data_IF_340610277771
#
_entry.id   IF_340610277771
#
_cell.length_a   1.000
_cell.length_b   1.000
_cell.length_c   1.000
_cell.angle_alpha   90.00
_cell.angle_beta   90.00
_cell.angle_gamma   90.00
#
_symmetry.space_group_name_H-M   'P 1'
#
loop_
_entity.id
_entity.type
_entity.pdbx_description
1 polymer ?
#
# COMPACT_ATOMS: atom_id res chain seq x y z
N UNK A 1 43.26 -9.75 -49.70
CA UNK A 1 43.74 -9.41 -48.67
C UNK A 1 43.02 -8.42 -47.90
N UNK A 2 42.66 -8.73 -46.86
CA UNK A 2 42.17 -7.75 -45.72
C UNK A 2 42.64 -6.46 -45.36
N UNK A 3 41.90 -5.17 -45.30
CA UNK A 3 42.90 -4.21 -44.26
C UNK A 3 41.59 -3.47 -43.08
N UNK A 4 41.79 -3.86 -42.23
CA UNK A 4 40.94 -2.88 -41.09
C UNK A 4 40.23 -1.46 -41.02
N UNK A 5 39.32 -0.99 -40.43
CA UNK A 5 39.19 -0.02 -40.19
C UNK A 5 40.35 -0.03 -39.22
N UNK A 6 40.05 1.99 -38.41
CA UNK A 6 39.55 2.21 -37.35
C UNK A 6 38.61 3.15 -37.69
N UNK A 7 37.05 3.66 -36.27
CA UNK A 7 36.71 4.22 -36.06
C UNK A 7 37.12 5.54 -35.52
N UNK A 8 37.36 6.91 -35.92
CA UNK A 8 37.66 7.73 -35.02
C UNK A 8 36.48 8.23 -34.33
N UNK A 9 36.57 8.43 -32.70
CA UNK A 9 36.01 9.08 -32.38
C UNK A 9 35.63 10.39 -32.02
N UNK A 10 34.30 10.65 -31.96
CA UNK A 10 34.13 12.46 -31.88
C UNK A 10 33.78 12.74 -30.26
N UNK A 11 34.81 13.03 -30.18
CA UNK A 11 34.69 13.83 -28.42
C UNK A 11 34.03 14.96 -28.85
N UNK A 12 33.26 15.53 -28.06
CA UNK A 12 32.72 16.89 -27.65
C UNK A 12 32.68 17.07 -26.45
N UNK A 13 34.39 18.03 -26.05
CA UNK A 13 34.50 18.05 -25.13
C UNK A 13 33.87 20.16 -25.01
N UNK A 14 33.01 20.19 -24.26
CA UNK A 14 32.27 21.81 -23.54
C UNK A 14 32.23 21.79 -22.11
N UNK A 15 33.80 22.54 -21.61
CA UNK A 15 34.14 23.34 -20.46
C UNK A 15 33.10 24.38 -20.43
N UNK A 16 32.13 24.84 -19.79
CA UNK A 16 31.68 25.77 -19.25
C UNK A 16 31.15 25.64 -17.89
N UNK A 17 32.06 26.29 -16.92
CA UNK A 17 31.97 26.85 -15.23
C UNK A 17 30.78 27.67 -15.16
N UNK A 18 29.79 27.22 -14.82
CA UNK A 18 28.74 27.49 -14.38
C UNK A 18 28.59 27.49 -12.78
N UNK A 19 29.03 28.76 -12.16
CA UNK A 19 28.99 29.03 -10.83
C UNK A 19 27.70 29.03 -10.39
N UNK A 20 26.53 28.75 -9.93
CA UNK A 20 25.26 29.13 -9.19
C UNK A 20 24.99 28.54 -8.07
N UNK A 21 25.34 29.90 -7.20
CA UNK A 21 25.68 29.68 -5.58
C UNK A 21 23.37 29.72 -4.86
N UNK A 22 23.28 28.37 -5.59
CA UNK A 22 21.46 27.97 -4.77
C UNK A 22 21.73 28.35 -3.66
N UNK A 23 21.48 29.12 -2.50
CA UNK A 23 21.72 28.81 -0.81
C UNK A 23 20.54 27.85 -0.58
N UNK A 24 20.62 26.70 -0.49
CA UNK A 24 19.96 25.09 0.05
C UNK A 24 20.12 25.19 1.12
N UNK A 25 19.11 25.27 2.28
CA UNK A 25 19.51 25.30 3.57
C UNK A 25 18.81 23.39 3.44
N UNK A 26 20.18 22.83 3.58
CA UNK A 26 20.06 21.33 3.42
C UNK A 26 19.47 20.17 4.80
N UNK A 27 17.96 20.14 4.95
CA UNK A 27 17.97 19.17 6.24
C UNK A 27 18.67 18.08 5.84
N UNK A 28 20.37 17.98 6.27
CA UNK A 28 20.92 17.18 6.48
C UNK A 28 20.23 15.99 7.61
N UNK A 29 19.93 14.90 7.86
CA UNK A 29 19.33 13.78 8.49
C UNK A 29 20.84 13.04 8.07
N UNK A 30 21.37 13.18 9.65
CA UNK A 30 22.85 12.76 9.32
C UNK A 30 22.73 10.82 9.11
N UNK A 31 22.47 10.48 7.84
CA UNK A 31 22.92 8.58 7.84
C UNK A 31 24.35 8.64 8.48
N UNK A 32 24.45 8.29 9.03
CA UNK A 32 25.74 7.30 9.37
C UNK A 32 25.58 5.90 8.88
N UNK A 33 26.29 5.83 7.74
CA UNK A 33 26.83 4.13 6.99
C UNK A 33 27.62 3.45 7.96
N UNK A 34 27.68 2.91 8.43
CA UNK A 34 28.38 1.61 9.35
C UNK A 34 28.13 0.20 8.93
N UNK A 35 28.97 -0.27 8.14
CA UNK A 35 28.64 -1.71 8.28
C UNK A 35 29.82 -2.37 9.22
N UNK A 36 29.05 -2.97 10.03
CA UNK A 36 30.14 -3.81 11.54
C UNK A 36 29.05 -4.82 11.96
N UNK A 37 29.40 -5.91 11.06
CA UNK A 37 28.89 -7.05 11.36
C UNK A 37 29.40 -7.27 13.18
N UNK A 38 29.11 -6.87 14.30
CA UNK A 38 28.52 -7.70 15.61
C UNK A 38 27.54 -8.29 16.08
N UNK A 39 27.53 -9.29 16.14
CA UNK A 39 26.62 -10.46 17.75
C UNK A 39 26.91 -9.92 18.81
N UNK A 40 25.96 -8.83 19.44
CA UNK A 40 26.09 -8.44 20.89
C UNK A 40 25.70 -9.56 21.40
N UNK A 41 26.36 -10.78 22.33
CA UNK A 41 25.76 -10.93 23.74
C UNK A 41 25.54 -10.04 24.98
N UNK A 42 24.71 -9.40 25.14
CA UNK A 42 24.80 -8.59 26.57
C UNK A 42 24.63 -9.11 27.89
N UNK A 43 25.80 -8.22 28.07
CA UNK A 43 25.66 -9.02 29.60
C UNK A 43 25.36 -7.18 30.55
N UNK A 44 24.18 -7.89 31.31
CA UNK A 44 23.31 -6.84 31.77
C UNK A 44 24.42 -6.33 33.11
N UNK A 45 24.43 -5.02 32.99
CA UNK A 45 25.44 -4.89 34.62
C UNK A 45 23.84 -3.92 35.64
N UNK A 46 24.06 -4.65 36.80
CA UNK A 46 22.83 -4.03 37.46
C UNK A 46 23.54 -3.47 38.46
N UNK A 47 22.85 -2.36 38.87
CA UNK A 47 23.01 -1.14 39.95
C UNK A 47 21.44 -1.09 40.60
N UNK A 48 21.94 -1.47 41.85
CA UNK A 48 20.84 -1.55 42.33
C UNK A 48 20.12 -0.03 43.13
N UNK A 49 18.93 0.56 42.86
CA UNK A 49 18.14 1.85 43.84
C UNK A 49 16.73 1.08 43.89
N UNK A 50 16.62 0.52 45.20
CA UNK A 50 15.55 0.28 46.08
C UNK A 50 14.71 1.54 46.04
N UNK A 51 14.03 1.64 45.52
CA UNK A 51 12.80 2.53 45.45
C UNK A 51 11.77 1.38 44.73
N UNK A 52 10.32 0.89 45.37
CA UNK A 52 8.95 0.73 44.91
C UNK A 52 8.62 1.08 44.55
N UNK A 53 8.49 1.13 43.33
CA UNK A 53 7.39 1.32 41.92
C UNK A 53 7.27 0.20 40.86
N UNK A 54 6.78 -0.61 40.85
CA UNK A 54 6.76 -1.19 39.73
C UNK A 54 6.79 -0.29 38.19
N UNK A 55 7.35 0.19 38.30
CA UNK A 55 7.97 0.90 36.19
C UNK A 55 7.71 -0.51 35.51
N UNK A 56 7.20 -1.18 34.85
CA UNK A 56 6.98 -1.30 33.82
C UNK A 56 7.84 -0.51 32.58
N UNK A 57 9.08 -0.86 32.11
CA UNK A 57 9.67 0.14 30.89
C UNK A 57 8.64 0.49 30.15
N UNK A 58 8.56 1.83 30.01
CA UNK A 58 7.74 2.63 29.32
C UNK A 58 7.64 1.87 27.59
N UNK A 59 6.79 1.50 27.41
CA UNK A 59 6.73 0.59 26.30
C UNK A 59 6.97 1.32 24.69
N UNK A 60 8.35 1.30 23.85
CA UNK A 60 8.60 1.63 23.40
C UNK A 60 7.96 1.89 21.69
N UNK A 61 8.41 3.01 20.90
CA UNK A 61 7.47 2.79 19.69
C UNK A 61 7.66 1.38 18.76
N UNK A 62 8.75 1.52 18.47
CA UNK A 62 8.87 -0.39 18.37
C UNK A 62 8.00 -1.15 18.77
N UNK A 63 8.11 -1.34 19.85
CA UNK A 63 7.39 -2.40 20.85
C UNK A 63 5.96 -2.59 20.58
N UNK A 64 5.47 -1.24 20.58
CA UNK A 64 4.34 -0.37 20.19
C UNK A 64 3.66 -1.54 19.16
N UNK A 65 4.06 -1.18 17.83
CA UNK A 65 4.01 -1.28 16.80
C UNK A 65 4.31 -2.82 16.32
N UNK A 66 5.48 -3.50 17.14
CA UNK A 66 4.96 -4.73 17.11
C UNK A 66 3.89 -5.20 17.35
N UNK A 67 3.46 -5.58 19.01
CA UNK A 67 2.34 -5.80 19.32
C UNK A 67 1.07 -5.31 18.50
N UNK A 68 1.37 -4.19 17.57
CA UNK A 68 -0.15 -4.28 16.73
C UNK A 68 0.07 -5.00 15.49
N UNK A 69 1.42 -5.04 15.19
CA UNK A 69 1.12 -6.25 14.16
C UNK A 69 0.92 -7.49 14.59
N UNK A 70 1.75 -8.18 15.85
CA UNK A 70 0.80 -8.85 16.35
C UNK A 70 -0.63 -9.25 16.71
N UNK A 71 -1.28 -8.30 16.92
CA UNK A 71 -3.03 -8.38 17.28
C UNK A 71 -3.77 -8.21 15.75
N UNK A 72 -2.72 -7.58 14.72
CA UNK A 72 -3.20 -8.03 12.91
C UNK A 72 -3.52 -9.32 12.91
N UNK A 73 -2.04 -10.20 13.00
CA UNK A 73 -1.89 -12.05 12.32
C UNK A 73 -2.72 -12.11 13.43
N UNK A 74 -3.13 -12.21 14.17
CA UNK A 74 -4.07 -12.79 15.29
C UNK A 74 -5.51 -12.52 14.81
N UNK A 75 -5.49 -11.75 13.86
CA UNK A 75 -7.06 -11.19 13.56
C UNK A 75 -8.07 -10.57 14.44
N UNK A 76 -7.52 -10.19 15.82
CA UNK A 76 -8.45 -9.97 16.84
C UNK A 76 -8.39 -8.07 16.67
N UNK A 77 -9.22 -8.08 16.37
CA UNK A 77 -9.58 -6.47 15.91
C UNK A 77 -10.38 -5.83 16.98
N UNK A 78 -10.79 -5.98 17.93
CA UNK A 78 -10.87 -5.71 19.35
C UNK A 78 -9.87 -5.19 20.56
N UNK A 79 -8.71 -5.98 20.18
CA UNK A 79 -7.12 -5.79 20.52
C UNK A 79 -6.44 -4.32 19.92
N UNK A 80 -6.80 -4.98 18.64
CA UNK A 80 -6.01 -3.80 17.54
C UNK A 80 -6.64 -2.05 18.00
N UNK A 81 -8.36 -2.50 18.01
CA UNK A 81 -8.66 -0.83 18.52
C UNK A 81 -8.26 -0.22 19.66
N UNK A 82 -7.39 -1.51 20.79
CA UNK A 82 -6.80 -0.60 21.56
C UNK A 82 -5.22 0.26 21.45
N UNK A 83 -4.66 0.35 20.13
CA UNK A 83 -3.60 0.91 19.95
C UNK A 83 -3.86 1.76 18.99
N UNK A 84 -5.61 1.98 18.80
CA UNK A 84 -5.62 3.15 17.37
C UNK A 84 -5.83 4.46 19.00
N UNK A 85 -5.41 5.93 18.57
CA UNK A 85 -5.69 6.95 18.88
C UNK A 85 -7.34 7.05 18.25
N UNK A 86 -8.15 8.07 19.11
CA UNK A 86 -9.48 8.74 19.04
C UNK A 86 -9.44 9.19 17.36
N UNK A 87 -8.32 9.85 17.14
CA UNK A 87 -8.03 11.03 16.32
C UNK A 87 -7.03 10.61 15.03
N UNK A 88 -7.12 9.16 14.89
CA UNK A 88 -6.01 8.09 14.14
C UNK A 88 -6.53 8.59 12.61
N UNK A 89 -5.56 8.46 11.97
CA UNK A 89 -5.41 8.40 10.49
C UNK A 89 -4.50 8.05 9.34
N UNK A 90 -4.99 6.63 9.06
CA UNK A 90 -4.68 5.80 8.13
C UNK A 90 -4.29 6.70 6.65
N UNK A 91 -3.58 6.62 6.17
CA UNK A 91 -3.00 6.85 4.55
C UNK A 91 -2.27 5.83 4.29
N UNK A 92 -2.79 5.32 2.72
CA UNK A 92 -2.07 4.42 1.83
C UNK A 92 -2.49 4.94 0.68
N UNK A 93 -1.73 4.83 -0.43
CA UNK A 93 -2.04 5.55 -1.92
C UNK A 93 -2.29 4.68 -2.89
N UNK A 94 -2.61 3.88 -1.96
CA UNK A 94 -3.33 2.94 -3.15
C UNK A 94 -4.83 3.40 -3.09
N UNK A 95 -5.30 4.00 -1.98
CA UNK A 95 -6.98 4.47 -1.71
C UNK A 95 -6.54 6.29 -2.38
N UNK A 96 -7.81 6.50 -3.06
CA UNK A 96 -7.66 8.41 -3.56
C UNK A 96 -8.11 9.13 -1.94
N UNK A 97 -8.47 8.41 -0.67
CA UNK A 97 -8.69 9.52 0.60
C UNK A 97 -8.52 8.78 0.99
N UNK A 98 -7.89 9.76 2.72
CA UNK A 98 -7.22 8.43 3.82
C UNK A 98 -8.58 8.08 4.58
N UNK A 99 -8.16 7.43 5.35
CA UNK A 99 -9.37 7.00 6.47
C UNK A 99 -8.82 7.65 7.39
N UNK A 100 -9.99 8.16 7.86
CA UNK A 100 -10.09 9.49 9.38
C UNK A 100 -10.69 8.96 10.51
N UNK A 101 -10.27 9.01 11.65
CA UNK A 101 -10.97 8.93 12.49
C UNK A 101 -10.89 7.21 13.01
N UNK A 102 -10.94 6.55 14.41
CA UNK A 102 -10.36 5.11 14.98
C UNK A 102 -11.90 4.48 14.53
N UNK A 103 -13.05 4.99 13.94
CA UNK A 103 -13.94 4.05 13.71
C UNK A 103 -13.73 3.73 11.67
N UNK A 104 -13.07 4.62 11.19
CA UNK A 104 -13.27 3.98 9.16
C UNK A 104 -11.57 3.40 9.33
N UNK A 105 -10.96 3.49 10.12
CA UNK A 105 -9.25 2.84 10.37
C UNK A 105 -10.24 1.70 10.70
N UNK A 106 -11.03 0.91 11.93
CA UNK A 106 -11.09 -0.14 12.54
C UNK A 106 -11.79 -0.45 11.54
N UNK A 107 -12.90 0.03 11.05
CA UNK A 107 -13.41 -0.61 9.48
C UNK A 107 -12.77 -1.21 8.64
N UNK A 108 -11.81 -0.27 7.91
CA UNK A 108 -10.54 -1.04 6.76
C UNK A 108 -9.76 -2.28 7.66
N UNK A 109 -9.18 -1.88 8.97
CA UNK A 109 -8.48 -2.88 9.43
C UNK A 109 -9.44 -4.28 9.72
N UNK A 110 -10.71 -4.47 9.80
CA UNK A 110 -11.50 -5.21 9.62
C UNK A 110 -11.27 -5.83 8.40
N UNK A 111 -11.76 -5.29 7.10
CA UNK A 111 -12.01 -5.90 5.86
C UNK A 111 -10.58 -6.35 5.44
N UNK A 112 -9.29 -5.80 5.68
CA UNK A 112 -7.59 -6.24 5.58
C UNK A 112 -8.09 -7.27 6.26
N UNK A 113 -8.27 -7.72 7.75
CA UNK A 113 -8.02 -9.09 8.63
C UNK A 113 -8.84 -10.21 7.79
N UNK A 114 -9.85 -9.62 7.55
CA UNK A 114 -10.95 -10.55 6.60
C UNK A 114 -10.78 -10.78 5.42
N UNK A 115 -9.94 -10.07 4.61
CA UNK A 115 -9.62 -10.31 3.39
C UNK A 115 -8.01 -11.28 3.54
N UNK A 116 -7.14 -11.46 4.19
CA UNK A 116 -5.63 -11.86 4.63
C UNK A 116 -6.46 -13.10 4.90
N UNK A 117 -7.72 -13.29 5.58
CA UNK A 117 -7.99 -14.95 5.72
C UNK A 117 -7.19 -15.74 7.29
N UNK A 118 -7.35 -17.17 7.42
CA UNK A 118 -6.78 -17.92 8.34
C UNK A 118 -5.11 -17.98 8.07
N UNK A 119 -4.69 -17.63 7.26
CA UNK A 119 -3.54 -18.08 6.57
C UNK A 119 -2.11 -17.43 6.18
N UNK A 120 -2.65 -16.00 5.92
CA UNK A 120 -2.34 -15.06 5.77
C UNK A 120 -1.93 -14.21 6.54
N UNK A 121 -0.25 -13.87 7.14
CA UNK A 121 0.57 -12.93 8.07
C UNK A 121 0.90 -11.46 7.82
N UNK A 122 1.62 -10.99 8.28
CA UNK A 122 3.04 -9.93 7.93
C UNK A 122 3.70 -10.69 8.71
N UNK A 123 4.82 -10.84 8.16
CA UNK A 123 6.05 -10.81 8.91
C UNK A 123 6.93 -9.76 9.06
N UNK A 124 7.00 -8.92 10.35
CA UNK A 124 7.95 -7.93 10.66
C UNK A 124 9.64 -8.30 10.25
N UNK A 125 10.18 -7.33 9.63
CA UNK A 125 11.25 -7.68 8.95
C UNK A 125 12.59 -6.70 10.02
N UNK A 126 12.51 -5.75 9.58
CA UNK A 126 12.44 -4.62 10.32
C UNK A 126 12.15 -2.84 10.36
N UNK A 127 12.00 -3.17 12.59
CA UNK A 127 11.51 -1.74 12.60
C UNK A 127 12.64 -0.86 12.94
N UNK A 128 12.52 0.75 12.23
CA UNK A 128 13.38 1.34 12.52
C UNK A 128 12.25 2.86 13.50
N UNK A 129 13.50 3.12 14.61
CA UNK A 129 12.75 3.95 15.81
C UNK A 129 13.49 5.30 16.12
N UNK A 130 13.04 6.43 15.50
CA UNK A 130 13.23 7.57 15.96
C UNK A 130 13.69 8.07 17.41
N UNK A 131 14.81 8.04 18.00
CA UNK A 131 14.83 8.63 19.37
C UNK A 131 14.16 9.32 20.46
N UNK A 132 13.66 10.49 19.45
CA UNK A 132 13.23 11.53 20.14
C UNK A 132 11.55 11.95 20.01
N UNK A 133 11.26 11.16 18.48
CA UNK A 133 10.00 11.63 17.85
C UNK A 133 8.89 11.30 17.63
N UNK A 134 9.03 9.75 18.65
CA UNK A 134 7.45 8.90 18.69
C UNK A 134 7.35 8.50 17.31
N UNK A 135 8.02 8.11 16.66
CA UNK A 135 8.18 7.56 15.31
C UNK A 135 8.66 6.34 15.17
N UNK A 136 7.98 5.26 14.55
CA UNK A 136 8.59 3.93 14.37
C UNK A 136 8.11 4.08 12.45
N UNK A 137 8.87 3.24 11.96
CA UNK A 137 8.88 2.60 10.41
C UNK A 137 9.15 1.44 10.51
N UNK A 138 8.43 0.37 9.81
CA UNK A 138 8.47 -0.87 9.27
C UNK A 138 8.48 -1.39 8.17
N UNK A 139 9.41 -2.53 7.90
CA UNK A 139 9.72 -2.93 6.74
C UNK A 139 8.77 -4.14 6.94
N UNK A 140 7.95 -5.01 6.29
CA UNK A 140 7.09 -6.06 6.39
C UNK A 140 7.03 -6.76 4.69
N UNK A 141 6.72 -8.08 4.58
CA UNK A 141 6.24 -8.69 4.01
C UNK A 141 5.03 -10.06 4.25
N UNK A 142 4.02 -9.87 3.31
CA UNK A 142 3.06 -10.95 3.53
C UNK A 142 3.41 -13.08 3.40
N UNK A 143 3.04 -13.07 4.64
CA UNK A 143 3.57 -14.85 4.20
C UNK A 143 1.95 -15.34 4.20
N UNK A 144 2.38 -16.71 3.60
CA UNK A 144 1.11 -17.64 3.34
C UNK A 144 1.69 -19.05 4.01
N UNK A 145 0.98 -19.28 5.70
CA UNK A 145 2.31 -20.73 5.79
C UNK A 145 3.09 -20.33 5.96
N UNK A 146 3.85 -19.31 6.21
CA UNK A 146 5.36 -19.36 6.60
C UNK A 146 6.17 -19.54 4.85
N UNK A 147 5.34 -19.27 4.22
CA UNK A 147 5.75 -18.94 2.80
C UNK A 147 5.74 -17.28 2.29
N UNK A 148 6.82 -16.71 1.83
CA UNK A 148 6.83 -15.60 1.76
C UNK A 148 5.90 -15.24 0.36
N UNK A 149 4.80 -14.44 0.24
CA UNK A 149 4.45 -14.40 -0.96
C UNK A 149 4.82 -13.20 -1.85
N UNK A 150 4.87 -13.78 -2.72
CA UNK A 150 5.65 -12.79 -4.06
C UNK A 150 5.36 -11.64 -4.08
N UNK A 151 6.05 -10.12 -4.43
CA UNK A 151 5.13 -9.13 -4.31
C UNK A 151 4.58 -8.92 -3.39
N UNK A 152 4.34 -8.87 -1.81
CA UNK A 152 4.01 -8.63 -1.09
C UNK A 152 4.87 -7.69 -0.11
N UNK A 153 5.77 -6.86 -0.47
CA UNK A 153 6.89 -6.19 0.25
C UNK A 153 6.07 -4.83 0.36
N UNK A 154 6.56 -4.61 1.64
CA UNK A 154 6.00 -2.89 1.98
C UNK A 154 6.52 -2.25 3.19
N UNK A 155 6.15 -0.81 3.30
CA UNK A 155 6.49 -0.02 4.41
C UNK A 155 5.47 0.53 5.16
N UNK A 156 5.67 0.68 6.39
CA UNK A 156 4.82 1.66 6.98
C UNK A 156 5.31 2.08 8.34
N UNK A 157 4.90 3.56 7.91
CA UNK A 157 5.38 4.36 9.07
C UNK A 157 4.32 5.00 9.90
N UNK A 158 4.58 4.88 11.08
CA UNK A 158 4.14 5.08 12.20
C UNK A 158 4.41 6.44 13.10
N UNK A 159 3.44 7.32 13.44
CA UNK A 159 3.60 8.42 14.39
C UNK A 159 2.86 7.90 15.51
N UNK A 160 3.13 7.85 16.56
CA UNK A 160 2.15 7.44 18.20
C UNK A 160 2.26 8.94 18.70
N UNK A 161 1.75 8.82 19.44
CA UNK A 161 0.78 9.99 20.85
C UNK A 161 1.15 9.03 22.14
N UNK A 162 1.79 9.59 22.87
CA UNK A 162 1.84 9.69 24.36
C UNK A 162 0.06 9.39 25.19
N UNK A 163 -0.62 9.04 25.69
CA UNK A 163 -2.19 9.18 26.33
C UNK A 163 -1.92 8.61 27.14
N UNK A 164 -1.38 9.42 28.30
CA UNK A 164 -1.09 8.76 29.69
C UNK A 164 -0.14 8.03 29.77
N UNK A 165 -0.04 6.43 30.51
CA UNK A 165 0.81 5.40 30.34
C UNK A 165 0.93 4.71 28.92
N UNK A 166 0.30 4.82 28.15
CA UNK A 166 -0.01 4.20 26.89
C UNK A 166 0.29 4.90 25.89
N UNK A 167 1.09 4.41 24.67
CA UNK A 167 1.65 4.83 23.35
C UNK A 167 0.03 4.59 22.40
N UNK A 168 -0.55 5.04 21.50
CA UNK A 168 -1.30 5.18 20.96
C UNK A 168 -1.05 5.29 19.25
N UNK A 169 -1.34 4.52 18.63
CA UNK A 169 -1.15 5.22 17.23
C UNK A 169 -2.01 6.49 16.62
N UNK A 170 -1.16 7.14 16.51
CA UNK A 170 -2.51 8.40 16.19
C UNK A 170 -2.09 8.54 14.91
N UNK A 171 -1.16 8.65 13.37
CA UNK A 171 -1.12 8.53 12.30
C UNK A 171 -0.41 7.21 11.35
N UNK A 172 -0.77 6.84 11.05
CA UNK A 172 -0.07 5.62 9.94
C UNK A 172 -0.16 5.57 8.66
N UNK A 173 1.19 5.91 7.73
CA UNK A 173 1.46 6.20 6.04
C UNK A 173 1.73 4.76 6.72
N UNK A 174 0.70 3.82 5.38
CA UNK A 174 1.12 2.59 4.90
C UNK A 174 1.94 2.90 3.40
N UNK A 175 3.06 3.07 3.59
CA UNK A 175 3.87 3.17 2.04
C UNK A 175 3.88 1.49 1.73
N UNK A 176 3.36 0.97 1.34
CA UNK A 176 2.71 -0.35 0.54
C UNK A 176 3.33 -0.17 -0.92
N UNK A 177 4.77 -0.42 -1.05
CA UNK A 177 4.96 -0.49 -2.18
C UNK A 177 5.06 -2.05 -2.70
N UNK A 178 4.15 -2.13 -3.44
CA UNK A 178 3.56 -3.66 -3.74
C UNK A 178 4.59 -3.61 -4.85
N UNK A 179 5.39 -4.83 -4.67
CA UNK A 179 6.98 -4.71 -6.00
C UNK A 179 5.67 -5.29 -6.96
N UNK A 180 6.53 -4.50 -7.89
CA UNK A 180 5.20 -4.60 -9.28
C UNK A 180 6.22 -6.23 -9.76
N UNK A 181 5.28 -6.78 -10.18
CA UNK A 181 5.73 -8.68 -10.65
C UNK A 181 6.92 -8.29 -11.96
N UNK A 182 6.31 -7.50 -12.65
CA UNK A 182 7.33 -6.65 -13.92
C UNK A 182 8.34 -6.00 -12.88
N UNK A 183 9.47 -5.79 -13.00
CA UNK A 183 10.75 -4.59 -12.51
C UNK A 183 10.68 -3.70 -13.89
N UNK A 184 9.74 -2.69 -14.15
CA UNK A 184 10.02 -1.91 -15.38
C UNK A 184 11.34 -0.52 -15.04
N UNK A 185 11.87 -0.86 -14.26
CA UNK A 185 12.96 -0.23 -13.77
C UNK A 185 13.82 0.65 -14.63
N UNK A 186 14.26 0.57 -15.63
CA UNK A 186 14.68 0.81 -17.02
C UNK A 186 13.86 1.71 -17.97
N UNK A 187 12.42 0.58 -18.12
CA UNK A 187 11.11 1.26 -18.66
C UNK A 187 10.38 2.57 -18.00
N UNK A 188 10.36 2.42 -16.58
CA UNK A 188 9.95 3.87 -16.11
C UNK A 188 11.41 4.97 -16.42
N UNK A 189 12.99 4.81 -15.96
CA UNK A 189 13.22 5.84 -16.39
C UNK A 189 13.00 6.22 -17.88
N UNK A 190 12.44 5.46 -18.75
CA UNK A 190 12.63 5.80 -20.19
C UNK A 190 11.54 7.05 -19.92
N UNK A 191 10.67 6.40 -19.55
CA UNK A 191 9.15 7.24 -19.97
C UNK A 191 9.35 8.09 -18.97
N UNK A 192 10.00 8.01 -17.37
CA UNK A 192 10.26 9.51 -16.75
C UNK A 192 10.61 10.59 -17.41
N UNK A 193 11.83 10.52 -18.88
CA UNK A 193 13.18 11.25 -19.26
C UNK A 193 11.81 11.98 -20.15
N UNK A 194 11.33 10.92 -21.13
CA UNK A 194 10.19 11.49 -21.55
C UNK A 194 9.11 12.90 -21.33
N UNK A 195 8.50 12.01 -19.82
CA UNK A 195 7.72 12.82 -19.59
C UNK A 195 8.11 13.70 -18.92
N UNK A 196 9.69 14.14 -18.07
CA UNK A 196 10.38 15.60 -17.76
C UNK A 196 10.64 16.48 -19.09
N UNK A 197 11.48 15.81 -20.39
CA UNK A 197 11.19 16.24 -21.59
C UNK A 197 10.13 17.23 -21.89
N UNK A 198 9.05 16.70 -22.00
CA UNK A 198 7.56 16.96 -22.47
C UNK A 198 7.42 18.53 -21.62
N UNK A 199 7.11 17.77 -20.25
CA UNK A 199 6.97 18.95 -19.51
C UNK A 199 8.29 20.27 -18.82
N UNK A 200 9.25 19.72 -19.52
CA UNK A 200 10.52 21.01 -19.34
C UNK A 200 10.76 21.71 -21.24
N UNK A 201 9.78 21.18 -22.11
CA UNK A 201 9.24 21.71 -23.07
C UNK A 201 8.06 22.39 -23.54
N UNK A 202 7.06 22.27 -22.36
CA UNK A 202 6.02 22.72 -22.32
C UNK A 202 5.80 23.45 -20.90
N UNK A 203 6.44 24.16 -20.28
CA UNK A 203 6.41 24.74 -19.10
C UNK A 203 5.04 25.27 -18.50
N UNK A 204 4.44 26.21 -19.18
CA UNK A 204 3.41 27.16 -18.72
C UNK A 204 2.02 26.00 -18.86
N UNK A 205 2.04 24.80 -19.96
CA UNK A 205 0.80 23.89 -20.21
C UNK A 205 1.09 22.58 -18.91
N UNK A 206 2.44 22.52 -18.51
CA UNK A 206 2.70 22.01 -17.13
C UNK A 206 2.09 22.37 -16.35
N UNK A 207 2.18 23.51 -15.53
CA UNK A 207 2.26 24.32 -14.26
C UNK A 207 0.50 24.17 -14.56
N UNK A 208 -0.47 24.73 -15.81
CA UNK A 208 -1.87 24.78 -15.65
C UNK A 208 -2.35 23.00 -15.56
N UNK A 209 -1.74 22.17 -15.96
CA UNK A 209 -1.97 21.01 -15.76
C UNK A 209 -1.75 20.44 -14.33
N UNK A 210 -0.36 20.93 -13.41
CA UNK A 210 -0.66 20.61 -11.95
C UNK A 210 -1.56 21.08 -11.20
N UNK A 211 -1.86 22.22 -12.11
CA UNK A 211 -2.99 23.18 -11.06
C UNK A 211 -4.28 22.59 -10.96
N UNK A 212 -4.89 22.24 -12.39
CA UNK A 212 -6.20 21.66 -12.79
C UNK A 212 -6.26 19.88 -12.56
N UNK A 213 -5.31 19.38 -12.05
CA UNK A 213 -6.03 17.75 -11.79
C UNK A 213 -6.87 17.07 -11.34
N UNK A 214 -7.94 17.60 -10.45
CA UNK A 214 -9.44 17.15 -10.53
C UNK A 214 -10.57 17.48 -11.87
N UNK A 215 -9.96 18.56 -12.85
CA UNK A 215 -10.92 18.71 -13.86
C UNK A 215 -10.07 17.68 -15.11
N UNK A 216 -8.45 17.54 -15.17
CA UNK A 216 -7.96 16.53 -15.69
C UNK A 216 -8.63 14.85 -15.46
N UNK A 217 -9.10 14.56 -14.21
CA UNK A 217 -9.24 12.75 -14.33
C UNK A 217 -10.42 13.37 -14.38
N UNK A 218 -11.65 14.19 -14.46
CA UNK A 218 -12.94 13.82 -15.03
C UNK A 218 -13.07 14.35 -16.79
N UNK A 219 -11.86 14.97 -17.31
CA UNK A 219 -12.11 14.88 -18.76
C UNK A 219 -11.76 13.41 -19.23
N UNK A 220 -10.40 12.72 -18.26
CA UNK A 220 -9.97 11.66 -18.68
C UNK A 220 -10.36 10.34 -18.64
N UNK A 221 -12.01 10.95 -17.39
CA UNK A 221 -13.28 9.97 -17.29
C UNK A 221 -13.94 9.72 -18.49
N UNK A 222 -14.68 11.01 -18.96
CA UNK A 222 -15.32 11.51 -20.00
C UNK A 222 -14.80 10.92 -21.26
N UNK A 223 -13.52 10.71 -21.30
CA UNK A 223 -12.89 10.50 -22.94
C UNK A 223 -12.61 9.30 -22.86
N UNK A 224 -12.47 8.21 -21.19
CA UNK A 224 -12.72 7.14 -21.60
C UNK A 224 -14.23 6.22 -21.65
N UNK A 225 -15.20 7.04 -20.59
CA UNK A 225 -16.45 6.59 -21.14
C UNK A 225 -17.13 6.59 -22.80
N UNK A 226 -16.84 8.01 -23.51
CA UNK A 226 -17.17 7.97 -24.73
C UNK A 226 -16.44 6.58 -25.56
N UNK A 227 -15.14 6.18 -25.39
CA UNK A 227 -14.45 5.78 -26.16
C UNK A 227 -14.86 4.23 -25.80
N UNK A 228 -15.21 3.66 -24.27
CA UNK A 228 -15.02 2.30 -23.89
C UNK A 228 -16.32 1.73 -23.57
N UNK A 229 -17.18 2.95 -23.22
CA UNK A 229 -18.44 2.82 -23.10
C UNK A 229 -19.56 2.12 -23.97
N UNK A 230 -19.53 2.42 -25.73
CA UNK A 230 -20.01 1.75 -26.63
C UNK A 230 -19.24 0.60 -27.07
N UNK A 231 -17.83 0.02 -26.44
CA UNK A 231 -18.33 -1.41 -26.69
C UNK A 231 -18.17 -2.58 -25.76
N UNK A 232 -18.44 -1.85 -24.02
CA UNK A 232 -18.48 -2.31 -22.89
C UNK A 232 -20.41 -2.75 -23.04
N UNK A 233 -20.73 -1.36 -23.16
CA UNK A 233 -22.50 -1.39 -23.51
C UNK A 233 -23.20 -2.77 -23.92
N UNK A 234 -22.70 -3.20 -25.39
CA UNK A 234 -23.44 -4.27 -26.09
C UNK A 234 -23.24 -6.40 -25.17
N UNK A 235 -21.86 -5.76 -24.89
CA UNK A 235 -21.60 -7.11 -24.28
C UNK A 235 -22.17 -7.11 -22.82
N UNK A 236 -22.83 -6.32 -22.09
CA UNK A 236 -23.34 -6.13 -20.90
C UNK A 236 -25.00 -6.51 -21.15
N UNK A 237 -25.18 -5.87 -22.25
CA UNK A 237 -26.46 -5.85 -22.60
C UNK A 237 -26.84 -7.61 -22.59
N UNK A 238 -25.91 -8.07 -23.69
CA UNK A 238 -25.87 -9.70 -23.98
C UNK A 238 -25.82 -10.87 -22.85
N UNK A 239 -25.24 -10.20 -21.70
CA UNK A 239 -25.62 -11.16 -20.47
C UNK A 239 -26.19 -10.79 -19.61
N UNK A 240 -27.00 -9.50 -19.80
CA UNK A 240 -28.31 -9.08 -18.65
C UNK A 240 -29.65 -9.95 -19.96
N UNK A 241 -29.18 -9.88 -20.95
CA UNK A 241 -30.39 -10.71 -21.98
C UNK A 241 -30.26 -11.82 -21.84
N UNK A 242 -29.39 -12.98 -21.82
CA UNK A 242 -28.85 -14.25 -21.22
C UNK A 242 -29.36 -14.88 -20.11
N UNK A 243 -29.17 -13.65 -18.78
CA UNK A 243 -29.05 -14.41 -17.91
C UNK A 243 -30.72 -13.93 -17.90
N UNK A 244 -31.96 -13.67 -18.15
CA UNK A 244 -33.50 -13.03 -18.75
C UNK A 244 -33.84 -14.29 -19.19
N UNK A 245 -33.43 -14.96 -20.28
CA UNK A 245 -33.67 -16.11 -20.87
C UNK A 245 -33.41 -17.35 -20.44
N UNK A 246 -32.21 -17.94 -19.77
CA UNK A 246 -32.28 -18.25 -18.65
C UNK A 246 -33.29 -18.65 -17.67
N UNK A 247 -33.45 -17.18 -16.71
CA UNK A 247 -34.56 -17.33 -16.00
C UNK A 247 -36.08 -18.14 -16.11
N UNK A 248 -36.39 -17.67 -17.94
CA UNK A 248 -37.52 -17.54 -18.15
C UNK A 248 -37.48 -19.13 -18.29
N UNK A 249 -36.65 -19.71 -19.01
CA UNK A 249 -36.20 -21.44 -19.09
C UNK A 249 -36.40 -22.29 -18.40
N UNK A 250 -36.09 -21.94 -16.69
CA UNK A 250 -35.78 -22.45 -15.50
C UNK A 250 -37.00 -22.09 -15.16
N UNK A 251 -37.95 -21.37 -15.15
CA UNK A 251 -39.60 -20.75 -14.91
C UNK A 251 -40.33 -21.73 -15.49
N UNK A 252 -40.53 -21.87 -16.91
CA UNK A 252 -41.12 -23.09 -17.56
C UNK A 252 -40.69 -24.75 -17.15
N UNK A 253 -39.39 -24.60 -16.81
CA UNK A 253 -39.28 -26.17 -16.47
C UNK A 253 -39.81 -26.11 -15.22
N UNK A 254 -40.15 -25.37 -14.19
CA UNK A 254 -40.48 -25.93 -12.83
C UNK A 254 -42.47 -25.78 -12.86
N UNK A 255 -42.95 -24.98 -14.24
CA UNK A 255 -44.22 -25.48 -14.21
C UNK A 255 -44.25 -26.66 -14.85
N UNK A 256 -43.65 -26.62 -15.79
CA UNK A 256 -43.77 -28.25 -16.61
C UNK A 256 -43.57 -29.33 -15.29
N UNK A 257 -42.72 -29.56 -14.34
CA UNK A 257 -42.07 -30.33 -13.14
C UNK A 257 -43.20 -30.62 -12.40
N UNK A 258 -44.38 -29.48 -12.07
CA UNK A 258 -45.34 -29.20 -11.24
C UNK A 258 -46.45 -29.27 -11.71
N UNK A 259 -46.61 -29.42 -13.36
CA UNK A 259 -47.34 -29.93 -13.96
C UNK A 259 -48.05 -31.68 -14.22
N UNK A 260 -46.18 -32.13 -14.43
CA UNK A 260 -45.85 -34.10 -14.19
C UNK A 260 -45.97 -34.37 -12.77
N UNK A 261 -45.79 -33.33 -11.70
CA UNK A 261 -46.03 -34.11 -10.57
C UNK A 261 -47.36 -34.05 -10.31
N UNK A 262 -48.61 -33.06 -10.22
CA UNK A 262 -49.92 -33.41 -10.28
C UNK A 262 -50.62 -34.02 -10.96
N UNK A 263 -49.84 -34.53 -12.54
CA UNK A 263 -50.86 -35.79 -13.18
C UNK A 263 -50.40 -37.44 -12.23
N UNK A 264 -49.10 -37.59 -11.88
CA UNK A 264 -48.64 -38.68 -11.21
C UNK A 264 -49.47 -38.49 -9.65
N UNK A 265 -49.74 -37.77 -9.20
CA UNK A 265 -50.40 -38.14 -7.87
C UNK A 265 -52.23 -38.16 -7.81
N UNK A 266 -52.23 -37.89 -9.64
CA UNK A 266 -53.80 -38.49 -9.23
C UNK A 266 -54.48 -39.77 -10.08
N UNK A 267 -53.45 -40.56 -10.60
CA UNK A 267 -53.24 -41.99 -11.14
C UNK A 267 -53.44 -42.68 -10.06
N UNK A 268 -53.54 -42.45 -8.67
CA UNK A 268 -53.04 -43.64 -7.57
C UNK A 268 -54.65 -43.76 -6.40
N UNK A 269 -55.72 -42.72 -7.19
CA UNK A 269 -56.46 -42.85 -6.03
C UNK A 269 -57.72 -43.94 -7.27
#
# INVERSE_FOLDING_TARGET
>A
MATQMPLLAFGISLSTSYKKESNTRQLQLPMKTGVVNKRYKTKIMSSMIIGDSDMRPDRTPSDTVKQFYKCLNEKNVKQIENYLSDDCLFEDYSFPTPFTGKKEVIRFLKQLTAGMGENVEFQVSHIYESGDDLVAGVNWHLEWKNKQVPFTRGCSLYRLTREGERLTIRYRNAQVFVESPIKPGDLFLVLLKIVTSLFDTFPEATEWFFRSQKMIAQVLLKIYSILLVPFISPIVSFYVNLGNFIIRFVSIALKILEWCSRLFTTTEN
#
